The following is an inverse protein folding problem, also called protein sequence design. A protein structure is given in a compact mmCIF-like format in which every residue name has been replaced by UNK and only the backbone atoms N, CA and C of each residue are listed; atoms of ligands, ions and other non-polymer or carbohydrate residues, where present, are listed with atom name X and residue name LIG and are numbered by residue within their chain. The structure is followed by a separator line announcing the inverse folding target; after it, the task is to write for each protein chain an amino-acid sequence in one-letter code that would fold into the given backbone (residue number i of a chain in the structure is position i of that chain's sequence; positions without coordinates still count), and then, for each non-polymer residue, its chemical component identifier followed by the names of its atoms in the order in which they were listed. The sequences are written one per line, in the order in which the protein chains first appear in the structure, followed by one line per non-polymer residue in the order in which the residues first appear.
data_IF_766034233214
#
_entry.id   IF_766034233214
#
_cell.length_a   1.000
_cell.length_b   1.000
_cell.length_c   1.000
_cell.angle_alpha   90.00
_cell.angle_beta   90.00
_cell.angle_gamma   90.00
#
_symmetry.space_group_name_H-M   'P 1'
#
loop_
_entity.id
_entity.type
_entity.pdbx_description
1 polymer ?
#
# COMPACT_ATOMS: atom_id res chain seq x y z
N UNK A 1 -26.03 23.23 -14.29
CA UNK A 1 -25.51 22.39 -13.84
C UNK A 1 -25.70 21.52 -12.09
N UNK A 2 -25.29 20.77 -12.43
CA UNK A 2 -25.66 19.53 -11.33
C UNK A 2 -25.62 20.29 -9.90
N UNK A 3 -25.93 20.17 -8.96
CA UNK A 3 -25.71 20.61 -7.73
C UNK A 3 -24.49 20.32 -7.07
N UNK A 4 -24.05 19.16 -7.52
CA UNK A 4 -22.77 18.46 -7.05
C UNK A 4 -21.55 19.18 -7.78
N UNK A 5 -21.32 19.83 -8.52
CA UNK A 5 -20.12 20.75 -8.93
C UNK A 5 -20.10 21.76 -8.56
N UNK A 6 -21.24 22.37 -7.93
CA UNK A 6 -21.44 23.76 -6.91
C UNK A 6 -20.96 23.94 -5.29
N UNK A 7 -20.43 21.90 -4.92
CA UNK A 7 -20.34 22.08 -3.46
C UNK A 7 -18.41 21.65 -3.49
N UNK A 8 -18.35 22.51 -2.62
CA UNK A 8 -16.70 22.11 -2.00
C UNK A 8 -16.02 21.01 -1.91
N UNK A 9 -15.01 20.34 -2.64
CA UNK A 9 -14.40 19.23 -2.17
C UNK A 9 -13.50 19.17 -1.02
N UNK A 10 -14.16 18.60 -0.32
CA UNK A 10 -13.36 18.31 1.35
C UNK A 10 -13.74 16.79 1.68
N UNK A 11 -12.81 16.65 2.58
CA UNK A 11 -12.72 15.53 3.39
C UNK A 11 -14.04 15.27 4.39
N UNK A 12 -14.97 14.60 4.67
CA UNK A 12 -15.45 14.53 5.84
C UNK A 12 -15.01 14.64 7.74
N UNK A 13 -13.92 14.45 7.18
CA UNK A 13 -12.92 14.31 8.42
C UNK A 13 -12.56 15.70 8.70
N UNK A 14 -12.35 16.66 8.16
CA UNK A 14 -12.10 18.18 8.09
C UNK A 14 -12.85 19.21 7.94
N UNK A 15 -13.77 18.53 7.01
CA UNK A 15 -15.62 19.20 6.89
C UNK A 15 -16.60 19.33 8.70
N UNK A 16 -16.57 18.08 9.16
CA UNK A 16 -17.28 17.85 10.17
C UNK A 16 -16.53 17.42 11.50
N UNK A 17 -15.89 16.07 11.15
CA UNK A 17 -15.63 15.36 12.17
C UNK A 17 -14.63 16.33 13.42
N UNK A 18 -13.49 16.39 12.42
CA UNK A 18 -12.36 17.57 13.61
C UNK A 18 -13.08 18.91 14.53
N UNK A 19 -14.10 19.46 13.96
CA UNK A 19 -15.18 20.01 14.43
C UNK A 19 -16.51 19.77 15.07
N UNK A 20 -16.89 19.10 15.49
CA UNK A 20 -17.78 18.18 16.12
C UNK A 20 -17.17 18.27 17.63
N UNK A 21 -18.65 18.27 18.71
CA UNK A 21 -18.45 18.02 19.98
C UNK A 21 -19.21 17.50 20.49
N UNK A 22 -20.15 16.52 19.52
CA UNK A 22 -20.70 15.68 19.80
C UNK A 22 -20.35 14.02 18.90
N UNK A 23 -19.12 13.75 19.81
CA UNK A 23 -18.53 12.50 19.18
C UNK A 23 -18.41 11.43 19.61
N UNK A 24 -18.43 10.01 19.39
CA UNK A 24 -18.16 8.83 20.40
C UNK A 24 -17.31 8.12 19.23
N UNK A 25 -16.73 7.20 20.48
CA UNK A 25 -15.41 6.03 19.80
C UNK A 25 -15.65 5.26 20.46
N UNK A 26 -15.84 4.19 19.21
CA UNK A 26 -16.00 2.37 20.20
C UNK A 26 -14.72 1.84 19.24
N UNK A 27 -13.66 1.52 20.45
CA UNK A 27 -12.60 0.49 19.94
C UNK A 27 -13.42 -0.59 19.10
N UNK A 28 -12.29 -0.94 18.36
CA UNK A 28 -12.52 -2.45 17.46
C UNK A 28 -11.20 -3.08 17.61
N UNK A 29 -11.83 -4.17 17.52
CA UNK A 29 -11.12 -5.87 18.11
C UNK A 29 -10.57 -6.64 17.14
N UNK A 30 -9.88 -6.01 16.11
CA UNK A 30 -9.10 -6.56 15.10
C UNK A 30 -8.20 -5.70 14.00
N UNK A 31 -7.25 -6.29 13.36
CA UNK A 31 -6.32 -5.88 12.33
C UNK A 31 -6.87 -5.20 11.55
N UNK A 32 -6.82 -3.77 11.32
CA UNK A 32 -7.44 -2.83 10.04
C UNK A 32 -5.56 -2.26 9.33
N UNK A 33 -6.43 -2.44 8.26
CA UNK A 33 -4.93 -1.45 7.34
C UNK A 33 -5.52 -0.65 6.29
N UNK A 34 -6.03 0.71 5.69
CA UNK A 34 -6.38 1.31 4.57
C UNK A 34 -6.05 0.42 3.27
N UNK A 35 -4.34 0.56 3.24
CA UNK A 35 -3.97 -0.69 1.79
C UNK A 35 -3.82 0.79 1.12
N UNK A 36 -3.41 1.91 1.91
CA UNK A 36 -3.20 3.19 0.82
C UNK A 36 -2.03 3.67 -0.18
N UNK A 37 -0.93 2.50 0.15
CA UNK A 37 0.45 2.66 -0.40
C UNK A 37 0.67 1.16 -1.02
N UNK A 38 1.56 1.11 -1.87
CA UNK A 38 1.97 -0.49 -2.18
C UNK A 38 2.89 -1.11 -0.95
N UNK A 39 3.62 -0.20 -0.23
CA UNK A 39 4.38 -0.39 0.92
C UNK A 39 3.41 -1.39 2.01
N UNK A 40 2.20 -0.85 2.04
CA UNK A 40 1.08 -1.07 2.91
C UNK A 40 0.55 -2.77 2.27
N UNK A 41 0.73 -2.30 1.39
CA UNK A 41 -0.02 -3.94 0.72
C UNK A 41 1.53 -5.40 0.70
N UNK A 42 2.89 -4.55 1.11
CA UNK A 42 3.45 -5.74 0.88
C UNK A 42 3.66 -6.97 1.57
N UNK A 43 3.14 -6.56 3.04
CA UNK A 43 3.04 -7.41 4.28
C UNK A 43 2.20 -9.09 3.81
N UNK A 44 0.97 -8.23 2.43
CA UNK A 44 0.22 -9.59 2.72
C UNK A 44 0.21 -10.88 1.95
N UNK A 45 1.45 -11.23 1.11
CA UNK A 45 2.03 -12.32 0.59
C UNK A 45 3.46 -12.11 -0.04
N UNK A 46 4.19 -13.04 0.36
CA UNK A 46 5.53 -13.05 -0.44
C UNK A 46 5.42 -14.19 -1.57
N UNK A 47 4.59 -14.06 -2.87
CA UNK A 47 4.78 -15.06 -3.71
C UNK A 47 6.44 -14.89 -4.46
N UNK A 48 6.73 -16.07 -2.85
CA UNK A 48 8.38 -16.05 -3.80
C UNK A 48 8.71 -17.23 -4.74
N UNK A 49 7.98 -17.66 -5.49
CA UNK A 49 8.28 -18.79 -6.62
C UNK A 49 8.50 -18.15 -7.81
N UNK A 50 9.89 -18.64 -7.77
CA UNK A 50 11.00 -17.89 -8.74
C UNK A 50 11.65 -16.63 -7.99
N UNK A 51 12.06 -16.26 -6.58
CA UNK A 51 12.74 -15.23 -6.22
C UNK A 51 13.79 -15.57 -5.79
N UNK A 52 15.55 -15.16 -6.17
CA UNK A 52 16.77 -15.19 -5.53
C UNK A 52 17.19 -13.91 -4.88
N UNK A 53 17.40 -13.98 -3.72
CA UNK A 53 17.88 -12.85 -2.90
C UNK A 53 19.16 -13.40 -2.81
N UNK A 54 20.52 -12.36 -3.35
CA UNK A 54 21.92 -13.02 -3.06
C UNK A 54 22.59 -11.43 -2.45
N UNK A 55 22.76 -11.95 -0.91
CA UNK A 55 23.51 -10.82 0.25
C UNK A 55 22.20 -9.21 0.12
N UNK A 56 20.85 -9.34 -0.18
CA UNK A 56 19.93 -8.87 -0.22
C UNK A 56 18.98 -9.00 1.18
N UNK A 57 18.63 -7.38 1.99
CA UNK A 57 17.85 -7.60 3.12
C UNK A 57 16.22 -6.95 3.13
N UNK A 58 15.95 -6.94 3.76
CA UNK A 58 14.15 -6.17 3.55
C UNK A 58 14.04 -6.13 2.02
N UNK A 59 14.16 -7.39 1.09
CA UNK A 59 13.57 -7.03 0.46
C UNK A 59 12.13 -7.59 -0.11
N UNK A 60 10.95 -7.18 -0.66
CA UNK A 60 9.59 -7.67 -0.56
C UNK A 60 9.49 -7.63 -2.21
N UNK A 61 9.05 -9.23 -3.09
CA UNK A 61 9.02 -9.08 -4.04
C UNK A 61 7.69 -10.04 -4.47
N UNK A 62 6.31 -9.58 -5.47
CA UNK A 62 5.89 -9.79 -5.94
C UNK A 62 6.04 -9.88 -7.49
N UNK A 63 5.88 -11.51 -7.99
CA UNK A 63 6.25 -12.04 -8.30
C UNK A 63 4.98 -12.42 -9.74
N UNK A 64 4.96 -12.65 -11.14
CA UNK A 64 3.83 -13.24 -11.43
C UNK A 64 4.20 -14.39 -12.41
N UNK A 65 5.35 -14.23 -13.14
CA UNK A 65 5.98 -15.33 -13.65
C UNK A 65 7.74 -15.57 -14.41
N UNK A 66 8.01 -14.50 -13.99
CA UNK A 66 9.29 -14.24 -14.65
C UNK A 66 10.27 -14.81 -12.96
N UNK A 67 11.20 -14.82 -13.41
CA UNK A 67 12.52 -15.13 -12.34
C UNK A 67 12.69 -14.11 -11.99
N UNK A 68 13.33 -13.41 -10.70
CA UNK A 68 13.59 -12.18 -10.32
C UNK A 68 15.11 -12.24 -9.35
N UNK A 69 15.82 -11.74 -9.79
CA UNK A 69 16.71 -11.61 -8.82
C UNK A 69 17.50 -10.52 -8.75
N UNK A 70 17.64 -10.62 -7.05
CA UNK A 70 18.06 -8.72 -6.02
C UNK A 70 19.53 -9.95 -5.72
N UNK A 71 20.73 -8.84 -6.42
CA UNK A 71 21.61 -9.01 -5.51
C UNK A 71 22.48 -7.51 -4.42
N UNK A 72 23.00 -7.81 -3.52
CA UNK A 72 23.40 -6.50 -2.97
C UNK A 72 22.36 -5.14 -2.34
N UNK A 73 21.20 -5.92 -2.63
CA UNK A 73 20.16 -4.30 -2.39
C UNK A 73 19.50 -4.61 -1.16
N UNK A 74 18.98 -3.75 -0.16
CA UNK A 74 18.37 -3.22 0.78
C UNK A 74 17.26 -2.67 0.89
N UNK A 75 16.03 -2.84 1.25
CA UNK A 75 14.78 -1.78 1.53
C UNK A 75 14.19 -1.74 0.22
N UNK A 76 13.93 -3.21 -0.63
CA UNK A 76 13.09 -2.49 -1.79
C UNK A 76 11.66 -3.53 -1.95
N UNK A 77 10.89 -3.06 -2.55
CA UNK A 77 9.44 -3.63 -2.99
C UNK A 77 9.45 -4.04 -4.37
N UNK A 78 9.42 -4.89 -5.19
CA UNK A 78 9.60 -5.12 -6.67
C UNK A 78 8.32 -5.96 -6.80
N UNK A 79 7.43 -5.25 -7.51
CA UNK A 79 6.17 -5.77 -7.91
C UNK A 79 6.19 -6.25 -9.56
N UNK A 80 6.07 -7.43 -10.31
CA UNK A 80 5.87 -7.48 -11.63
C UNK A 80 4.31 -7.97 -11.71
N UNK A 81 4.05 -6.85 -12.32
CA UNK A 81 2.39 -7.04 -13.97
C UNK A 81 2.53 -8.00 -14.69
N UNK A 82 1.68 -7.81 -15.40
CA UNK A 82 1.60 -8.56 -16.55
C UNK A 82 2.51 -7.56 -18.19
N UNK A 83 2.57 -6.57 -18.04
CA UNK A 83 3.01 -5.57 -18.37
C UNK A 83 4.56 -4.52 -18.23
N UNK A 84 4.49 -4.70 -16.73
CA UNK A 84 5.77 -3.77 -16.35
C UNK A 84 6.25 -4.72 -15.01
N UNK A 85 7.27 -3.64 -14.65
CA UNK A 85 7.62 -4.00 -13.06
C UNK A 85 7.87 -2.82 -12.33
N UNK A 86 7.28 -2.42 -11.77
CA UNK A 86 7.26 -1.29 -10.57
C UNK A 86 8.23 -1.52 -8.96
N UNK A 87 9.18 -0.56 -9.40
CA UNK A 87 9.98 -0.77 -8.17
C UNK A 87 10.51 0.30 -7.07
N UNK A 88 10.19 0.19 -5.84
CA UNK A 88 9.96 1.38 -4.99
C UNK A 88 11.01 0.93 -3.66
N UNK A 89 11.45 1.79 -3.16
CA UNK A 89 12.30 2.13 -1.93
C UNK A 89 10.93 1.60 -0.51
N UNK A 90 11.51 0.96 0.08
CA UNK A 90 10.52 0.71 1.94
C UNK A 90 11.28 1.79 2.08
#
# INVERSE_FOLDING_TARGET
PDLYFQLTSKSIDHAILEKSQNLVVEPIKFDWKDCGSFESIADFKQSRNDVLLVNSTNVQVKGIKKKIVVQNLTDLSIIETEDQFFILKL
#
